data_IF_998148465350
#
_entry.id   IF_998148465350
#
_cell.length_a   1.000
_cell.length_b   1.000
_cell.length_c   1.000
_cell.angle_alpha   90.00
_cell.angle_beta   90.00
_cell.angle_gamma   90.00
#
_symmetry.space_group_name_H-M   'P 1'
#
loop_
_entity.id
_entity.type
_entity.pdbx_description
1 polymer ?
#
# COMPACT_ATOMS: atom_id res chain seq x y z
N UNK A 1 19.32 52.21 26.34
CA UNK A 1 17.99 51.31 25.41
C UNK A 1 18.69 50.48 24.59
N UNK A 2 20.14 49.97 24.53
CA UNK A 2 20.74 49.42 23.59
C UNK A 2 20.49 47.74 24.92
N UNK A 3 20.55 47.62 26.05
CA UNK A 3 20.65 46.28 27.13
C UNK A 3 19.34 45.84 27.10
N UNK A 4 18.30 46.39 26.35
CA UNK A 4 16.82 45.77 26.21
C UNK A 4 16.72 45.09 25.09
N UNK A 5 16.78 45.23 24.02
CA UNK A 5 16.78 44.62 22.51
C UNK A 5 17.88 43.36 22.88
N UNK A 6 18.55 43.04 23.22
CA UNK A 6 19.58 42.21 23.24
C UNK A 6 18.76 41.06 24.41
N UNK A 7 18.34 41.52 25.28
CA UNK A 7 17.61 40.38 25.75
C UNK A 7 16.29 40.04 25.94
N UNK A 8 15.67 40.50 24.58
CA UNK A 8 14.57 40.28 23.98
C UNK A 8 15.20 39.63 22.70
N UNK A 9 15.78 39.62 22.46
CA UNK A 9 16.38 38.67 20.67
C UNK A 9 16.93 37.53 21.42
N UNK A 10 17.70 37.69 22.56
CA UNK A 10 18.36 36.13 23.19
C UNK A 10 17.13 35.11 23.52
N UNK A 11 16.05 35.90 24.08
CA UNK A 11 14.94 35.12 24.26
C UNK A 11 14.10 34.40 23.14
N UNK A 12 13.95 35.37 22.41
CA UNK A 12 13.72 34.74 20.98
C UNK A 12 14.28 33.71 20.15
N UNK A 13 15.74 33.77 20.80
CA UNK A 13 16.60 32.69 19.94
C UNK A 13 16.43 31.25 20.92
N UNK A 14 16.37 31.53 22.12
CA UNK A 14 16.15 30.87 22.85
C UNK A 14 15.10 29.56 22.68
N UNK A 15 14.08 30.09 22.37
CA UNK A 15 12.76 29.50 22.27
C UNK A 15 12.77 28.92 20.68
N UNK A 16 13.15 29.44 19.94
CA UNK A 16 12.98 28.51 18.20
C UNK A 16 13.65 27.45 18.08
N UNK A 17 15.28 27.36 18.73
CA UNK A 17 15.91 26.57 18.58
C UNK A 17 15.36 24.86 19.17
N UNK A 18 14.76 24.39 20.02
CA UNK A 18 14.25 23.30 20.52
C UNK A 18 12.87 23.18 19.41
N UNK A 19 12.48 24.01 18.95
CA UNK A 19 11.33 23.69 17.91
C UNK A 19 11.91 22.93 16.63
N UNK A 20 12.92 23.44 16.13
CA UNK A 20 13.79 22.97 15.11
C UNK A 20 14.23 21.50 15.22
N UNK A 21 14.81 21.34 16.55
CA UNK A 21 15.21 19.78 16.91
C UNK A 21 14.31 19.16 17.22
N UNK A 22 13.14 19.12 18.13
CA UNK A 22 12.07 18.61 17.97
C UNK A 22 11.10 17.41 16.53
N UNK A 23 11.84 18.39 15.41
CA UNK A 23 11.28 18.03 13.92
C UNK A 23 12.28 16.40 13.72
N UNK A 24 13.48 16.52 14.06
CA UNK A 24 14.60 15.67 13.39
C UNK A 24 14.38 13.89 13.15
N UNK A 25 13.72 13.58 14.95
CA UNK A 25 13.11 12.22 15.38
C UNK A 25 11.93 11.37 14.28
N UNK A 26 11.40 12.40 13.86
CA UNK A 26 10.14 11.90 12.70
C UNK A 26 11.38 11.38 11.28
N UNK A 27 11.83 12.41 10.72
CA UNK A 27 12.79 12.24 9.47
C UNK A 27 13.50 10.61 9.52
N UNK A 28 14.23 10.55 10.58
CA UNK A 28 15.38 9.51 11.02
C UNK A 28 14.51 8.06 10.59
N UNK A 29 13.47 7.89 10.95
CA UNK A 29 12.22 6.48 11.54
C UNK A 29 11.59 5.99 9.88
N UNK A 30 11.51 7.05 8.68
CA UNK A 30 11.51 7.23 7.59
C UNK A 30 12.55 6.13 6.16
N UNK A 31 13.83 7.47 6.63
CA UNK A 31 14.78 6.91 6.47
C UNK A 31 15.29 5.43 6.43
N UNK A 32 15.02 5.08 7.55
CA UNK A 32 15.38 3.52 8.30
C UNK A 32 14.65 2.32 7.27
N UNK A 33 13.18 2.67 7.35
CA UNK A 33 12.47 1.74 5.86
C UNK A 33 13.30 1.75 4.90
N UNK A 34 12.94 3.25 4.56
CA UNK A 34 14.25 3.22 3.05
C UNK A 34 14.93 2.24 2.46
N UNK A 35 15.98 2.11 3.62
CA UNK A 35 17.45 1.74 3.69
C UNK A 35 17.06 -0.17 3.67
N UNK A 36 15.84 -0.10 4.90
CA UNK A 36 15.68 -1.62 4.45
C UNK A 36 15.25 -2.36 3.61
N UNK A 37 14.56 -1.40 3.03
CA UNK A 37 13.92 -1.78 1.42
C UNK A 37 14.89 -1.91 0.16
N UNK A 38 15.75 -0.70 0.12
CA UNK A 38 16.51 -0.84 -0.40
C UNK A 38 17.98 -1.94 -0.64
N UNK A 39 17.61 -2.51 0.49
CA UNK A 39 18.82 -3.66 0.75
C UNK A 39 18.43 -5.11 0.14
N UNK A 40 16.68 -4.73 0.70
CA UNK A 40 15.80 -6.28 0.45
C UNK A 40 16.01 -6.40 -1.21
N UNK A 41 15.45 -4.94 -1.58
CA UNK A 41 15.65 -4.94 -3.50
C UNK A 41 17.23 -5.43 -3.72
N UNK A 42 18.28 -5.05 -3.67
CA UNK A 42 19.52 -5.36 -3.59
C UNK A 42 20.01 -7.35 -3.69
N UNK A 43 19.13 -7.69 -2.54
CA UNK A 43 19.45 -9.03 -2.40
C UNK A 43 18.47 -10.34 -2.83
N UNK A 44 17.25 -9.23 -3.81
CA UNK A 44 16.67 -10.05 -4.41
C UNK A 44 16.67 -10.29 -5.85
N UNK A 45 18.40 -9.84 -6.29
CA UNK A 45 18.14 -9.77 -7.51
C UNK A 45 17.36 -9.35 -8.75
N UNK A 46 16.06 -8.64 -8.04
CA UNK A 46 15.25 -7.96 -9.41
C UNK A 46 15.24 -6.53 -8.76
N UNK A 47 13.60 -6.59 -9.02
CA UNK A 47 13.01 -5.17 -8.50
C UNK A 47 12.05 -5.07 -7.57
N UNK A 48 11.68 -4.20 -6.91
CA UNK A 48 10.92 -4.24 -5.69
C UNK A 48 9.58 -2.96 -5.50
N UNK A 49 8.78 -3.41 -5.51
CA UNK A 49 7.38 -2.18 -5.10
C UNK A 49 7.00 -2.60 -4.22
N UNK A 50 6.90 -1.52 -3.34
CA UNK A 50 5.96 -1.28 -1.85
C UNK A 50 5.47 0.57 -1.61
N UNK A 51 3.75 -0.36 -1.16
CA UNK A 51 3.53 0.43 -0.36
C UNK A 51 2.48 0.11 1.09
N UNK A 52 3.22 0.49 1.90
CA UNK A 52 2.04 0.92 3.14
C UNK A 52 1.38 2.40 3.14
N UNK A 53 -0.02 1.60 4.04
CA UNK A 53 -0.59 2.71 4.05
C UNK A 53 -1.29 2.57 5.38
N UNK A 54 -0.97 3.34 6.27
CA UNK A 54 -1.78 3.62 7.70
C UNK A 54 -2.91 4.27 7.90
N UNK A 55 -4.36 3.08 7.77
CA UNK A 55 -5.69 3.49 7.64
C UNK A 55 -6.24 4.05 8.73
N UNK A 56 -5.53 4.35 9.56
CA UNK A 56 -5.42 5.29 10.87
C UNK A 56 -5.27 6.72 11.00
N UNK A 57 -4.53 7.17 10.16
CA UNK A 57 -3.99 8.52 9.76
C UNK A 57 -3.90 8.80 8.66
N UNK A 58 -4.02 8.09 7.47
CA UNK A 58 -3.46 7.98 5.76
C UNK A 58 -1.81 8.23 5.74
N UNK A 59 -1.67 8.39 6.66
CA UNK A 59 0.16 8.24 6.31
C UNK A 59 0.66 7.36 5.66
N UNK A 60 1.63 7.51 4.62
CA UNK A 60 2.11 6.77 3.72
C UNK A 60 3.52 6.80 3.81
N UNK A 61 4.13 5.49 3.67
CA UNK A 61 5.79 4.63 3.08
C UNK A 61 5.51 4.08 1.73
N UNK A 62 6.34 5.02 0.79
CA UNK A 62 6.49 4.22 -0.65
C UNK A 62 7.72 4.10 -0.84
N UNK A 63 8.33 3.02 -1.80
CA UNK A 63 9.54 2.43 -2.59
C UNK A 63 9.07 1.80 -3.91
N UNK A 64 9.48 2.80 -4.90
CA UNK A 64 9.04 2.82 -6.21
C UNK A 64 7.24 3.00 -6.19
N UNK A 65 6.73 3.25 -5.65
CA UNK A 65 5.37 3.44 -5.58
C UNK A 65 4.51 3.37 -6.72
N UNK A 66 5.35 4.59 -7.44
CA UNK A 66 4.66 5.08 -8.62
C UNK A 66 5.04 4.12 -10.19
N UNK A 67 5.74 2.49 -10.35
CA UNK A 67 6.07 1.97 -11.07
C UNK A 67 5.72 1.08 -11.25
N UNK A 68 5.39 0.53 -12.74
CA UNK A 68 4.37 -0.76 -13.09
C UNK A 68 5.19 -1.97 -12.93
N UNK A 69 4.35 -2.78 -12.20
CA UNK A 69 4.95 -3.93 -11.71
C UNK A 69 3.44 -5.31 -12.54
N UNK A 70 3.69 -6.37 -12.97
CA UNK A 70 2.84 -7.37 -13.12
C UNK A 70 1.66 -7.59 -11.87
N UNK A 71 0.54 -7.41 -12.02
CA UNK A 71 -0.18 -7.70 -10.92
C UNK A 71 -0.37 -9.53 -11.08
N UNK A 72 -0.20 -9.87 -11.72
CA UNK A 72 -0.53 -11.58 -11.77
C UNK A 72 -1.79 -11.50 -11.24
N UNK A 73 -2.02 -12.38 -10.35
CA UNK A 73 -3.18 -13.04 -9.78
C UNK A 73 -3.63 -12.02 -8.67
N UNK A 74 -3.08 -10.91 -8.32
CA UNK A 74 -3.54 -9.68 -7.53
C UNK A 74 -4.78 -8.87 -7.71
N UNK A 75 -4.32 -8.62 -9.70
CA UNK A 75 -5.56 -8.22 -10.54
C UNK A 75 -7.19 -8.66 -10.14
N UNK A 76 -6.87 -9.98 -9.46
CA UNK A 76 -8.23 -10.98 -9.39
C UNK A 76 -9.40 -10.24 -8.53
N UNK A 77 -8.44 -9.13 -7.36
CA UNK A 77 -9.37 -8.38 -6.68
C UNK A 77 -10.24 -7.71 -7.02
N UNK A 78 -9.82 -7.10 -7.99
CA UNK A 78 -10.56 -5.69 -8.85
C UNK A 78 -11.24 -6.25 -9.67
N UNK A 79 -11.22 -7.53 -10.31
CA UNK A 79 -12.03 -8.51 -10.75
C UNK A 79 -13.37 -8.74 -9.90
N UNK A 80 -13.12 -9.28 -9.10
CA UNK A 80 -14.11 -9.52 -7.75
C UNK A 80 -15.20 -8.46 -7.31
N UNK A 81 -14.19 -7.47 -6.93
CA UNK A 81 -14.90 -5.96 -6.32
C UNK A 81 -15.85 -5.56 -7.56
N UNK A 82 -15.01 -5.59 -9.13
CA UNK A 82 -16.36 -5.22 -10.01
C UNK A 82 -17.70 -6.22 -10.07
N UNK A 83 -17.61 -7.81 -9.96
CA UNK A 83 -19.00 -8.12 -9.78
C UNK A 83 -19.65 -8.08 -8.52
N UNK A 84 -18.78 -7.55 -7.32
CA UNK A 84 -19.80 -7.49 -6.17
C UNK A 84 -20.25 -5.78 -6.36
N UNK A 85 -19.93 -5.28 -7.29
CA UNK A 85 -19.54 -3.66 -7.80
C UNK A 85 -21.27 -3.49 -8.14
N UNK A 86 -21.43 -4.79 -9.34
CA UNK A 86 -22.85 -4.64 -10.33
C UNK A 86 -23.67 -5.97 -9.43
N UNK A 87 -23.68 -6.45 -8.14
CA UNK A 87 -24.58 -7.17 -7.80
C UNK A 87 -25.68 -5.72 -6.57
N UNK A 88 -24.43 -5.27 -6.26
CA UNK A 88 -25.47 -3.63 -5.60
C UNK A 88 -26.56 -3.34 -6.48
N UNK A 89 -26.85 -3.86 -7.70
CA UNK A 89 -27.68 -3.28 -8.98
C UNK A 89 -28.67 -4.08 -9.40
N UNK A 90 -27.65 -5.74 -9.59
CA UNK A 90 -28.33 -6.88 -9.57
C UNK A 90 -27.80 -8.59 -8.72
N UNK A 91 -28.71 -8.50 -7.69
CA UNK A 91 -28.41 -9.54 -6.77
C UNK A 91 -28.19 -11.03 -7.55
N UNK A 92 -28.76 -10.85 -8.63
CA UNK A 92 -28.50 -12.42 -8.89
C UNK A 92 -26.78 -12.66 -9.87
N UNK A 93 -26.31 -11.64 -9.63
CA UNK A 93 -25.06 -12.03 -10.41
C UNK A 93 -23.92 -12.60 -9.34
N UNK A 94 -24.51 -12.49 -7.99
CA UNK A 94 -23.49 -13.82 -6.97
C UNK A 94 -24.27 -14.99 -7.11
N UNK A 95 -25.47 -15.36 -7.15
CA UNK A 95 -25.92 -16.19 -7.34
C UNK A 95 -26.22 -17.15 -8.06
N UNK A 96 -25.68 -16.60 -9.18
CA UNK A 96 -25.71 -17.03 -10.81
C UNK A 96 -25.05 -18.14 -11.04
N UNK A 97 -25.39 -19.87 -10.72
CA UNK A 97 -24.48 -20.49 -11.08
C UNK A 97 -23.87 -20.86 -12.73
N UNK A 98 -22.72 -20.54 -12.35
CA UNK A 98 -22.43 -20.91 -13.94
C UNK A 98 -22.14 -22.33 -14.31
N UNK A 99 -21.76 -23.15 -15.52
CA UNK A 99 -21.24 -24.28 -16.09
C UNK A 99 -19.75 -24.20 -16.13
N UNK A 100 -19.35 -25.00 -15.60
CA UNK A 100 -18.01 -24.96 -15.71
C UNK A 100 -17.15 -26.53 -16.70
N UNK A 101 -16.55 -26.33 -18.11
CA UNK A 101 -16.34 -27.11 -18.55
C UNK A 101 -14.91 -27.39 -18.60
N UNK A 102 -14.50 -28.82 -18.62
CA UNK A 102 -13.22 -29.54 -18.63
C UNK A 102 -12.46 -28.59 -19.85
N UNK A 103 -12.82 -27.93 -20.64
CA UNK A 103 -12.13 -27.10 -21.50
C UNK A 103 -11.50 -25.43 -20.90
N UNK A 104 -12.32 -25.56 -20.04
CA UNK A 104 -12.08 -23.83 -19.65
C UNK A 104 -11.21 -23.98 -18.06
N UNK A 105 -10.85 -25.50 -17.92
CA UNK A 105 -9.92 -25.77 -16.75
C UNK A 105 -7.94 -24.88 -17.48
N UNK A 106 -7.54 -23.83 -16.38
CA UNK A 106 -6.35 -23.71 -16.55
C UNK A 106 -5.59 -24.05 -15.69
N UNK A 107 -4.43 -24.20 -15.64
CA UNK A 107 -3.06 -24.35 -14.64
C UNK A 107 -3.78 -23.76 -13.21
N UNK A 108 -3.43 -24.70 -12.12
CA UNK A 108 -4.01 -24.41 -11.12
C UNK A 108 -5.49 -24.14 -10.46
N UNK A 109 -6.39 -24.82 -10.97
CA UNK A 109 -7.82 -24.78 -10.73
C UNK A 109 -8.12 -25.63 -9.74
N UNK A 110 -7.70 -25.78 -8.31
CA UNK A 110 -8.00 -26.87 -7.44
C UNK A 110 -9.48 -26.45 -6.61
N UNK A 111 -10.77 -25.66 -7.28
CA UNK A 111 -11.83 -25.42 -6.87
C UNK A 111 -12.63 -25.70 -7.81
N UNK A 112 -12.47 -25.34 -9.15
CA UNK A 112 -13.23 -25.46 -9.93
C UNK A 112 -12.82 -26.65 -10.43
N UNK A 113 -11.90 -27.49 -10.60
CA UNK A 113 -11.70 -28.79 -11.33
C UNK A 113 -12.80 -30.02 -10.16
N UNK A 114 -13.27 -29.35 -9.39
CA UNK A 114 -14.25 -30.09 -8.58
C UNK A 114 -15.98 -30.05 -8.81
N UNK A 115 -16.34 -29.17 -9.74
CA UNK A 115 -17.39 -28.63 -10.27
C UNK A 115 -17.79 -28.81 -11.44
N UNK A 116 -17.58 -29.61 -12.18
CA UNK A 116 -17.17 -29.74 -13.71
C UNK A 116 -19.19 -30.47 -13.41
N UNK A 117 -19.29 -31.01 -13.08
CA UNK A 117 -21.06 -31.34 -13.32
C UNK A 117 -22.22 -30.64 -12.33
N UNK A 118 -21.70 -29.78 -10.87
CA UNK A 118 -22.33 -29.45 -10.61
C UNK A 118 -22.71 -27.60 -11.22
N UNK A 119 -21.74 -26.97 -11.75
CA UNK A 119 -21.26 -25.77 -11.86
C UNK A 119 -21.30 -25.14 -10.71
N UNK A 120 -20.66 -24.01 -10.68
CA UNK A 120 -20.55 -22.99 -9.44
C UNK A 120 -21.54 -21.69 -9.54
#
# INVERSE_FOLDING_TARGET
>A
MLKSSWRKTALMAAAAVPLLLASGSLWASADAIQQKLADLEKRSGGRLGVALINTADDSQTLYRGDERFAMCSTGKVMAAAAVLKQSESNPEVVNKRLEIKKSDLVVWSPITEKHLQSGM
#
